data_IF_370340213165
#
_entry.id   IF_370340213165
#
_cell.length_a   1.000
_cell.length_b   1.000
_cell.length_c   1.000
_cell.angle_alpha   90.00
_cell.angle_beta   90.00
_cell.angle_gamma   90.00
#
_symmetry.space_group_name_H-M   'P 1'
#
loop_
_entity.id
_entity.type
_entity.pdbx_description
1 polymer ?
#
# COMPACT_ATOMS: atom_id res chain seq x y z
N UNK A 1 8.65 -15.51 -7.70
CA UNK A 1 7.88 -15.88 -8.42
C UNK A 1 7.33 -14.32 -7.22
N UNK A 2 6.87 -13.55 -8.71
CA UNK A 2 6.70 -11.98 -7.31
C UNK A 2 4.67 -12.44 -7.41
N UNK A 3 4.49 -11.84 -6.20
CA UNK A 3 3.25 -11.87 -5.54
C UNK A 3 2.59 -10.98 -6.60
N UNK A 4 1.72 -11.37 -7.65
CA UNK A 4 0.82 -10.10 -8.28
C UNK A 4 -0.08 -10.15 -8.14
N UNK A 5 -1.16 -9.12 -8.12
CA UNK A 5 -2.72 -9.42 -8.23
C UNK A 5 -3.12 -8.45 -9.45
N UNK A 6 -4.30 -9.10 -9.55
CA UNK A 6 -4.91 -8.16 -10.95
C UNK A 6 -6.10 -6.87 -10.55
N UNK A 7 -5.64 -5.45 -10.53
CA UNK A 7 -5.80 -4.10 -10.41
C UNK A 7 -7.11 -3.95 -11.59
N UNK A 8 -7.38 -4.74 -12.29
CA UNK A 8 -7.78 -4.04 -13.96
C UNK A 8 -7.74 -5.53 -14.68
N UNK A 9 -9.16 -6.00 -15.19
CA UNK A 9 -9.32 -6.69 -16.33
C UNK A 9 -10.10 -6.24 -17.56
N UNK A 10 -9.87 -5.97 -18.55
CA UNK A 10 -10.62 -5.82 -19.82
C UNK A 10 -12.01 -6.52 -19.95
N UNK A 11 -12.95 -5.83 -20.66
CA UNK A 11 -13.53 -6.99 -21.02
C UNK A 11 -12.74 -7.77 -22.27
N UNK A 12 -14.05 -9.07 -22.76
CA UNK A 12 -13.27 -10.07 -23.99
C UNK A 12 -13.52 -8.90 -25.05
N UNK A 13 -12.19 -9.31 -25.73
CA UNK A 13 -12.21 -9.02 -26.82
C UNK A 13 -12.50 -10.00 -28.34
N UNK A 14 -13.02 -9.70 -29.57
CA UNK A 14 -12.84 -10.13 -30.24
C UNK A 14 -11.50 -10.05 -31.52
N UNK A 15 -11.44 -10.11 -32.50
CA UNK A 15 -10.88 -9.35 -34.04
C UNK A 15 -11.59 -8.02 -33.80
N UNK A 16 -12.48 -7.92 -33.99
CA UNK A 16 -13.58 -6.49 -34.38
C UNK A 16 -13.36 -5.51 -32.95
N UNK A 17 -13.23 -5.80 -31.95
CA UNK A 17 -13.50 -5.09 -30.81
C UNK A 17 -12.23 -5.17 -30.18
N UNK A 18 -10.99 -5.64 -30.98
CA UNK A 18 -9.91 -5.44 -30.64
C UNK A 18 -9.08 -3.78 -30.02
N UNK A 19 -8.98 -3.08 -29.23
CA UNK A 19 -8.49 -1.79 -29.40
C UNK A 19 -7.30 -1.09 -30.30
N UNK A 20 -7.55 -0.37 -31.05
CA UNK A 20 -6.32 -0.13 -32.01
C UNK A 20 -5.02 -0.09 -31.60
N UNK A 21 -5.38 0.69 -30.10
CA UNK A 21 -3.60 0.83 -29.19
C UNK A 21 -3.15 -0.12 -29.54
N UNK A 22 -3.43 -1.10 -29.23
CA UNK A 22 -3.05 -2.48 -28.67
C UNK A 22 -2.27 -2.53 -30.27
N UNK A 23 -2.59 -2.47 -31.35
CA UNK A 23 -2.00 -2.64 -32.61
C UNK A 23 -1.06 -1.84 -32.88
N UNK A 24 -0.38 -0.64 -32.59
CA UNK A 24 0.55 0.07 -32.24
C UNK A 24 2.07 0.11 -31.11
N UNK A 25 3.12 0.59 -31.78
CA UNK A 25 4.30 0.02 -30.71
C UNK A 25 4.12 0.59 -29.13
N UNK A 26 3.64 -0.10 -28.03
CA UNK A 26 3.21 0.72 -26.91
C UNK A 26 3.90 0.19 -25.94
N UNK A 27 3.76 0.38 -24.23
CA UNK A 27 4.32 -0.32 -23.49
C UNK A 27 3.46 0.05 -22.04
N UNK A 28 3.76 -0.58 -20.77
CA UNK A 28 2.93 -0.41 -19.83
C UNK A 28 4.11 0.27 -18.94
N UNK A 29 2.84 1.04 -18.05
CA UNK A 29 4.03 2.24 -16.97
C UNK A 29 4.58 0.89 -16.00
N UNK A 30 5.43 1.58 -15.39
CA UNK A 30 6.16 1.29 -14.12
C UNK A 30 5.56 0.83 -13.03
N UNK A 31 5.79 -0.86 -12.92
CA UNK A 31 4.77 -1.63 -11.94
C UNK A 31 3.51 -1.74 -12.29
N UNK A 32 3.10 -1.95 -13.79
CA UNK A 32 2.03 -2.51 -14.61
C UNK A 32 2.87 -3.49 -15.14
N UNK A 33 1.98 -5.24 -14.70
CA UNK A 33 2.57 -6.15 -15.67
C UNK A 33 1.17 -6.13 -16.80
N UNK A 34 1.04 -7.04 -17.72
CA UNK A 34 0.08 -7.36 -18.26
C UNK A 34 -0.17 -8.74 -19.02
N UNK A 35 -1.13 -9.24 -18.63
CA UNK A 35 -1.14 -10.92 -18.66
C UNK A 35 -2.28 -10.89 -19.89
N UNK A 36 -1.89 -11.18 -21.40
CA UNK A 36 -2.85 -11.67 -22.06
C UNK A 36 -3.35 -13.06 -22.32
N UNK A 37 -4.31 -13.31 -21.90
CA UNK A 37 -5.07 -14.10 -21.85
C UNK A 37 -6.03 -15.00 -23.37
N UNK A 38 -5.26 -15.74 -24.07
CA UNK A 38 -6.12 -16.67 -25.47
C UNK A 38 -7.03 -17.12 -25.08
N UNK A 39 -8.74 -17.12 -25.41
CA UNK A 39 -10.12 -17.75 -25.11
C UNK A 39 -9.88 -18.84 -26.53
N UNK A 40 -10.16 -18.18 -27.42
CA UNK A 40 -10.41 -19.25 -28.70
C UNK A 40 -9.33 -18.05 -29.94
N UNK A 41 -9.25 -18.92 -30.98
CA UNK A 41 -8.47 -18.74 -32.11
C UNK A 41 -7.11 -18.58 -31.59
N UNK A 42 -6.11 -17.68 -32.93
CA UNK A 42 -4.69 -16.84 -32.49
C UNK A 42 -4.33 -15.87 -32.28
N UNK A 43 -3.27 -14.83 -32.19
CA UNK A 43 -3.02 -14.24 -32.18
C UNK A 43 -1.41 -13.74 -32.53
N UNK A 44 -1.78 -12.63 -33.23
CA UNK A 44 0.21 -12.96 -33.97
C UNK A 44 0.69 -11.44 -32.66
N UNK A 45 1.91 -11.48 -32.29
CA UNK A 45 2.38 -10.79 -30.90
C UNK A 45 4.05 -10.57 -31.28
N UNK A 46 4.50 -8.88 -30.96
CA UNK A 46 5.92 -8.85 -31.63
C UNK A 46 6.32 -7.94 -30.27
N UNK A 47 7.52 -8.67 -29.77
CA UNK A 47 8.07 -7.80 -28.81
C UNK A 47 8.72 -6.90 -29.65
N UNK A 48 9.31 -5.54 -29.62
CA UNK A 48 9.68 -3.96 -29.89
C UNK A 48 11.11 -3.47 -29.31
N UNK A 49 11.67 -2.72 -29.78
CA UNK A 49 12.08 -1.66 -29.37
C UNK A 49 11.22 -0.27 -29.04
N UNK A 50 11.93 0.74 -28.61
CA UNK A 50 11.44 2.13 -28.66
C UNK A 50 10.88 2.55 -29.99
N UNK A 51 11.18 2.31 -31.02
CA UNK A 51 11.27 2.57 -32.34
C UNK A 51 10.38 2.05 -33.07
N UNK A 52 9.57 1.20 -32.57
CA UNK A 52 8.83 0.10 -33.17
C UNK A 52 9.56 -1.22 -33.95
N UNK A 53 10.55 -1.32 -33.67
CA UNK A 53 11.82 -2.42 -34.67
C UNK A 53 11.26 -3.93 -34.36
N UNK A 54 10.73 -4.55 -34.90
CA UNK A 54 10.66 -6.34 -34.42
C UNK A 54 11.63 -6.42 -33.96
N UNK A 55 11.91 -6.80 -32.81
CA UNK A 55 13.13 -7.78 -31.48
C UNK A 55 12.59 -9.48 -32.25
N UNK A 56 11.36 -9.72 -31.72
CA UNK A 56 10.64 -11.06 -31.55
C UNK A 56 9.36 -11.38 -32.15
N UNK A 57 9.09 -12.54 -32.49
CA UNK A 57 7.76 -12.41 -33.20
C UNK A 57 7.23 -13.91 -32.50
N UNK A 58 5.80 -13.70 -32.10
CA UNK A 58 5.08 -15.17 -31.15
C UNK A 58 3.59 -14.88 -31.96
N UNK A 59 3.18 -16.43 -31.83
CA UNK A 59 1.67 -17.26 -32.33
C UNK A 59 1.20 -17.46 -31.14
N UNK A 60 0.02 -17.49 -30.61
CA UNK A 60 -0.15 -17.44 -29.39
C UNK A 60 -2.11 -17.86 -29.49
N UNK A 61 -2.17 -18.89 -28.89
CA UNK A 61 -3.45 -20.07 -29.00
C UNK A 61 -3.89 -20.17 -27.52
N UNK A 62 -5.21 -20.84 -27.23
CA UNK A 62 -5.60 -21.09 -26.00
C UNK A 62 -4.72 -22.42 -25.46
N UNK A 63 -3.62 -23.42 -26.12
CA UNK A 63 -3.17 -24.04 -26.37
C UNK A 63 -1.75 -23.53 -25.68
N UNK A 64 -1.26 -22.51 -26.52
CA UNK A 64 -0.09 -21.80 -26.18
C UNK A 64 -0.31 -20.25 -25.70
N UNK A 65 -0.38 -20.01 -24.06
CA UNK A 65 -0.09 -18.65 -23.92
C UNK A 65 0.41 -18.20 -23.44
N UNK A 66 0.45 -16.59 -23.76
CA UNK A 66 1.22 -15.57 -23.73
C UNK A 66 2.08 -15.27 -22.53
N UNK A 67 3.56 -15.34 -22.22
CA UNK A 67 3.83 -14.96 -20.96
C UNK A 67 3.53 -13.36 -20.29
N UNK A 68 3.79 -13.43 -19.57
CA UNK A 68 3.30 -11.83 -18.74
C UNK A 68 4.56 -11.12 -19.19
N UNK A 69 3.87 -9.77 -19.80
CA UNK A 69 4.17 -8.80 -20.41
C UNK A 69 5.37 -7.92 -18.75
N UNK A 70 6.51 -7.31 -19.57
CA UNK A 70 7.18 -7.12 -18.43
C UNK A 70 6.98 -5.30 -18.00
N UNK A 71 6.94 -4.57 -16.79
CA UNK A 71 6.74 -3.21 -17.32
C UNK A 71 7.64 -2.58 -17.89
N UNK A 72 6.78 -2.05 -18.67
CA UNK A 72 7.34 -0.69 -19.49
C UNK A 72 8.55 -1.44 -21.03
N UNK A 73 7.95 -2.78 -21.05
CA UNK A 73 8.86 -3.68 -22.29
C UNK A 73 7.62 -3.76 -23.47
N UNK A 74 8.25 -2.74 -24.65
CA UNK A 74 7.46 -2.48 -25.66
C UNK A 74 7.33 -3.80 -26.40
N UNK A 75 6.20 -3.94 -26.78
CA UNK A 75 5.10 -4.32 -27.88
C UNK A 75 4.16 -4.14 -28.61
N UNK A 76 3.45 -4.87 -29.16
CA UNK A 76 1.80 -4.98 -30.53
C UNK A 76 1.53 -5.91 -30.81
N UNK A 77 0.08 -6.19 -30.76
CA UNK A 77 -0.50 -7.38 -31.32
C UNK A 77 -0.30 -6.66 -32.60
N UNK A 78 -0.01 -7.90 -33.63
CA UNK A 78 0.31 -7.80 -35.21
C UNK A 78 -0.97 -8.12 -36.02
N UNK A 79 -1.06 -9.34 -35.44
CA UNK A 79 -2.42 -9.81 -36.06
C UNK A 79 -3.26 -10.72 -35.39
N UNK A 80 -4.69 -10.72 -35.73
CA UNK A 80 -5.25 -11.57 -34.93
C UNK A 80 -6.47 -12.83 -35.80
N UNK A 81 -6.88 -13.86 -35.41
CA UNK A 81 -7.66 -15.05 -36.46
C UNK A 81 -9.18 -14.04 -36.10
N UNK A 82 -9.80 -14.77 -37.69
CA UNK A 82 -11.00 -14.24 -37.67
C UNK A 82 -12.21 -14.65 -35.92
N UNK A 83 -11.65 -15.81 -36.00
CA UNK A 83 -12.41 -16.47 -34.55
C UNK A 83 -11.34 -15.92 -33.41
N UNK A 84 -10.56 -15.10 -33.30
CA UNK A 84 -10.02 -14.45 -32.04
C UNK A 84 -10.72 -14.19 -31.09
N UNK A 85 -10.84 -14.70 -29.73
CA UNK A 85 -11.40 -14.20 -28.30
C UNK A 85 -10.42 -14.27 -27.52
N UNK A 86 -9.99 -13.17 -26.92
CA UNK A 86 -8.81 -12.68 -25.64
C UNK A 86 -9.05 -11.70 -24.61
N UNK A 87 -8.76 -11.94 -23.25
CA UNK A 87 -8.72 -10.98 -22.34
C UNK A 87 -7.16 -10.36 -22.11
N UNK A 88 -7.24 -8.83 -21.25
CA UNK A 88 -6.41 -8.58 -20.89
C UNK A 88 -6.41 -8.06 -19.32
N UNK A 89 -5.72 -8.41 -18.92
CA UNK A 89 -5.46 -8.61 -17.35
C UNK A 89 -4.05 -7.68 -16.67
N UNK A 90 -4.38 -6.21 -16.45
CA UNK A 90 -3.52 -5.47 -15.90
C UNK A 90 -3.27 -5.92 -14.16
N UNK A 91 -1.92 -5.91 -14.04
CA UNK A 91 -1.72 -6.71 -12.75
C UNK A 91 -0.75 -5.73 -12.20
N UNK A 92 -0.40 -5.68 -10.64
CA UNK A 92 0.54 -4.96 -10.13
C UNK A 92 1.14 -5.93 -9.05
N UNK A 93 1.94 -5.21 -7.95
CA UNK A 93 2.32 -5.91 -6.40
C UNK A 93 1.09 -5.29 -5.81
N UNK A 94 0.85 -6.16 -4.80
CA UNK A 94 0.04 -5.79 -3.57
C UNK A 94 0.19 -4.26 -3.21
N UNK A 95 1.42 -3.33 -2.99
CA UNK A 95 1.76 -2.48 -2.08
C UNK A 95 1.11 -1.10 -3.22
N UNK A 96 1.35 -2.11 -4.30
CA UNK A 96 0.68 -0.89 -5.68
C UNK A 96 -0.47 -0.89 -6.17
N UNK A 97 -1.18 -1.85 -5.39
CA UNK A 97 -2.82 -2.18 -5.67
C UNK A 97 -3.55 -1.19 -5.63
N UNK A 98 -3.61 -0.55 -3.84
CA UNK A 98 -4.42 0.70 -3.62
C UNK A 98 -4.05 1.81 -4.61
N UNK A 99 -2.85 2.25 -5.27
CA UNK A 99 -2.92 3.09 -6.14
C UNK A 99 -3.13 2.86 -7.22
N UNK A 100 -2.97 1.75 -8.39
CA UNK A 100 -3.29 1.16 -9.24
C UNK A 100 -4.89 1.34 -9.62
N UNK A 101 -5.71 0.81 -8.67
CA UNK A 101 -6.43 0.79 -8.75
C UNK A 101 -7.78 2.07 -7.91
N UNK A 102 -7.46 2.05 -6.93
CA UNK A 102 -8.28 3.47 -6.33
C UNK A 102 -7.91 4.66 -6.13
N UNK A 103 -6.29 4.96 -7.04
CA UNK A 103 -5.87 6.57 -7.10
C UNK A 103 -5.62 6.55 -5.34
N UNK A 104 -5.16 5.86 -4.46
CA UNK A 104 -4.79 5.93 -3.14
C UNK A 104 -3.40 6.43 -3.39
N UNK A 105 -2.76 6.93 -2.09
CA UNK A 105 -1.52 6.55 -1.85
C UNK A 105 -1.14 5.09 -1.92
N UNK A 106 0.52 4.59 -2.53
CA UNK A 106 0.94 3.63 -2.34
C UNK A 106 1.06 3.03 -0.66
N UNK A 107 0.79 1.31 -0.31
CA UNK A 107 1.19 1.10 1.05
C UNK A 107 2.74 1.84 1.54
N UNK A 108 2.89 2.26 2.93
CA UNK A 108 3.90 2.76 2.99
C UNK A 108 5.06 2.09 3.06
N UNK A 109 6.36 2.25 2.73
CA UNK A 109 6.90 1.76 2.86
C UNK A 109 7.87 0.72 3.63
N UNK A 110 7.67 1.59 4.97
CA UNK A 110 7.96 0.54 6.44
C UNK A 110 6.90 -0.58 6.24
N UNK A 111 5.89 -0.28 6.21
CA UNK A 111 5.10 -1.23 6.33
C UNK A 111 4.92 -2.75 5.15
N UNK A 112 5.19 -1.99 3.76
CA UNK A 112 5.86 -2.94 2.99
C UNK A 112 6.84 -3.63 3.39
N UNK A 113 8.29 -3.15 3.81
CA UNK A 113 9.36 -3.72 4.52
C UNK A 113 8.77 -4.61 5.59
N UNK A 114 8.61 -4.34 6.60
CA UNK A 114 7.92 -4.75 7.74
C UNK A 114 7.60 -6.22 7.63
N UNK A 115 6.47 -6.51 7.25
CA UNK A 115 5.15 -7.34 6.99
C UNK A 115 6.05 -8.75 6.15
N UNK A 116 6.58 -8.94 5.14
CA UNK A 116 6.92 -9.90 4.74
C UNK A 116 8.15 -10.68 6.18
N UNK A 117 8.53 -9.85 7.23
CA UNK A 117 9.59 -10.27 8.10
C UNK A 117 8.83 -10.67 9.42
N UNK A 118 7.75 -10.39 9.50
CA UNK A 118 7.19 -10.67 10.93
C UNK A 118 6.86 -12.03 10.96
N UNK A 119 6.74 -12.13 12.37
CA UNK A 119 6.35 -13.64 12.82
C UNK A 119 5.28 -13.82 13.38
N UNK A 120 4.24 -13.91 12.33
CA UNK A 120 2.63 -13.50 12.36
C UNK A 120 1.86 -14.68 12.61
N UNK A 121 0.27 -15.02 13.37
CA UNK A 121 -0.15 -16.22 13.19
C UNK A 121 -0.87 -16.39 11.44
N UNK A 122 -1.07 -17.27 11.67
CA UNK A 122 -2.30 -17.20 10.06
C UNK A 122 -3.23 -16.53 10.42
N UNK A 123 -3.85 -16.25 11.64
CA UNK A 123 -5.25 -15.09 11.66
C UNK A 123 -4.44 -14.42 12.15
N UNK A 124 -3.36 -13.17 12.01
CA UNK A 124 -3.34 -12.79 12.51
C UNK A 124 -4.07 -11.42 12.67
N UNK A 125 -4.31 -10.64 13.61
CA UNK A 125 -4.86 -9.43 14.02
C UNK A 125 -3.87 -7.82 13.91
N UNK A 126 -4.89 -7.05 12.97
CA UNK A 126 -3.78 -5.91 13.14
C UNK A 126 -4.90 -4.53 13.34
N UNK A 127 -4.32 -3.64 14.07
CA UNK A 127 -4.59 -2.36 13.77
C UNK A 127 -4.31 -1.69 13.30
N UNK A 128 -4.44 -0.67 12.32
CA UNK A 128 -4.36 1.02 11.43
C UNK A 128 -4.36 2.17 12.55
N UNK A 129 -3.81 2.30 13.32
CA UNK A 129 -4.60 4.12 14.35
C UNK A 129 -4.55 5.34 12.88
N UNK A 130 -5.19 5.74 12.36
CA UNK A 130 -5.25 6.97 11.59
C UNK A 130 -5.62 6.69 9.96
N UNK A 131 -6.07 5.60 10.04
CA UNK A 131 -6.30 4.48 9.04
C UNK A 131 -6.45 5.46 7.53
N UNK A 132 -6.58 6.77 7.46
CA UNK A 132 -7.19 7.24 6.68
C UNK A 132 -8.20 6.15 5.90
N UNK A 133 -7.78 6.85 4.10
CA UNK A 133 -8.59 6.17 2.99
C UNK A 133 -7.68 4.57 3.30
N UNK A 134 -7.24 4.20 3.85
CA UNK A 134 -7.61 2.66 4.25
C UNK A 134 -5.85 1.98 3.34
N UNK A 135 -4.86 2.73 2.74
CA UNK A 135 -3.43 2.50 2.56
C UNK A 135 -3.01 1.27 2.70
N UNK A 136 -2.93 1.22 4.11
CA UNK A 136 -2.40 0.06 5.15
C UNK A 136 -3.32 -1.09 4.97
N UNK A 137 -4.85 -0.75 5.60
CA UNK A 137 -5.00 -1.63 5.34
C UNK A 137 -5.62 -2.51 4.72
N UNK A 138 -5.64 -1.74 3.44
CA UNK A 138 -6.09 -2.78 2.00
C UNK A 138 -5.26 -3.71 1.82
N UNK A 139 -3.74 -3.01 2.10
CA UNK A 139 -2.46 -3.95 1.71
C UNK A 139 -1.94 -5.07 2.86
N UNK A 140 -2.79 -4.79 3.93
CA UNK A 140 -2.62 -5.64 5.04
C UNK A 140 -3.51 -7.05 4.94
N UNK A 141 -4.63 -6.36 4.19
CA UNK A 141 -5.66 -7.23 3.99
C UNK A 141 -5.70 -7.98 2.57
N UNK A 142 -4.94 -7.70 1.85
CA UNK A 142 -4.25 -8.40 0.72
C UNK A 142 -3.40 -9.39 1.21
N UNK A 143 -2.78 -9.46 2.75
CA UNK A 143 -1.75 -10.41 2.93
C UNK A 143 -2.31 -11.16 3.87
N UNK A 144 -3.65 -11.29 3.78
CA UNK A 144 -4.64 -12.62 4.94
C UNK A 144 -4.74 -11.55 6.30
N UNK A 145 -4.50 -10.37 6.50
CA UNK A 145 -4.82 -10.04 8.08
C UNK A 145 -5.96 -9.72 8.56
N UNK A 146 -6.58 -10.04 9.47
CA UNK A 146 -8.03 -9.26 10.20
C UNK A 146 -7.34 -7.85 10.16
N UNK A 147 -7.76 -6.49 9.59
CA UNK A 147 -7.50 -5.17 10.39
C UNK A 147 -8.78 -4.31 10.95
N UNK A 148 -8.57 -4.03 11.84
CA UNK A 148 -9.60 -3.29 12.61
C UNK A 148 -8.73 -2.01 12.04
N UNK A 149 -9.58 -0.84 11.31
CA UNK A 149 -8.84 0.20 10.63
C UNK A 149 -9.47 1.72 11.36
N UNK A 150 -8.84 2.59 12.00
CA UNK A 150 -9.48 3.88 13.09
C UNK A 150 -9.16 4.82 12.07
N UNK A 151 -10.08 6.29 12.31
CA UNK A 151 -9.92 7.05 11.80
C UNK A 151 -11.12 8.30 12.42
N UNK A 152 -10.38 9.29 12.37
CA UNK A 152 -11.27 10.58 13.04
C UNK A 152 -12.31 11.14 11.91
N UNK A 153 -11.90 10.64 10.38
CA UNK A 153 -12.35 11.36 9.12
C UNK A 153 -13.45 10.32 8.88
N UNK A 154 -14.67 10.97 8.55
CA UNK A 154 -15.98 9.93 8.23
C UNK A 154 -15.52 9.95 6.87
N UNK A 155 -15.33 10.88 5.94
CA UNK A 155 -15.19 11.06 4.57
C UNK A 155 -14.61 10.06 3.99
N UNK A 156 -13.23 9.70 4.50
CA UNK A 156 -12.01 8.67 4.59
C UNK A 156 -12.39 7.23 4.89
N UNK A 157 -13.39 7.65 6.05
CA UNK A 157 -13.69 5.82 5.99
C UNK A 157 -14.98 5.52 5.53
N UNK A 158 -15.58 6.24 4.79
CA UNK A 158 -16.70 6.19 3.97
C UNK A 158 -16.31 5.74 2.81
N UNK A 159 -15.14 6.24 2.21
CA UNK A 159 -14.47 6.20 1.39
C UNK A 159 -13.58 4.50 1.19
N UNK A 160 -13.32 4.72 2.49
CA UNK A 160 -12.93 2.97 2.40
C UNK A 160 -13.46 1.64 2.30
N UNK A 161 -14.64 2.10 3.08
CA UNK A 161 -16.21 1.37 3.33
C UNK A 161 -16.94 0.59 1.68
N UNK A 162 -16.86 1.80 0.64
CA UNK A 162 -17.24 1.30 -0.37
C UNK A 162 -15.47 0.43 -1.11
N UNK A 163 -14.99 0.87 -0.68
CA UNK A 163 -13.63 -0.20 -1.72
C UNK A 163 -13.57 -1.54 -0.58
N UNK A 164 -14.11 -1.46 0.42
CA UNK A 164 -14.11 -2.98 1.29
C UNK A 164 -15.44 -3.56 0.60
N UNK A 165 -16.80 -2.98 0.85
CA UNK A 165 -17.64 -3.54 0.15
C UNK A 165 -17.38 -4.28 -1.71
N UNK A 166 -16.57 -3.31 -2.56
CA UNK A 166 -16.03 -3.44 -3.89
C UNK A 166 -15.05 -5.07 -4.18
N UNK A 167 -14.67 -5.03 -3.15
CA UNK A 167 -13.32 -5.96 -3.23
C UNK A 167 -14.01 -7.34 -2.53
N UNK A 168 -15.22 -7.11 -1.53
CA UNK A 168 -15.62 -8.04 -0.75
C UNK A 168 -14.96 -8.59 0.35
N UNK A 169 -14.11 -7.45 1.03
CA UNK A 169 -13.37 -7.41 1.89
C UNK A 169 -13.44 -7.43 3.44
N UNK A 170 -14.86 -7.19 3.56
CA UNK A 170 -16.08 -7.26 4.97
C UNK A 170 -15.86 -7.43 6.26
N UNK A 171 -15.44 -9.28 5.47
CA UNK A 171 -14.52 -10.03 6.69
C UNK A 171 -13.34 -9.94 7.45
N UNK A 172 -12.87 -9.27 6.55
CA UNK A 172 -11.60 -8.91 6.61
C UNK A 172 -11.10 -7.56 7.60
N UNK A 173 -11.82 -6.71 6.98
CA UNK A 173 -11.69 -5.55 7.49
C UNK A 173 -13.17 -4.66 8.35
N UNK A 174 -12.41 -4.35 9.40
CA UNK A 174 -14.05 -3.50 10.32
C UNK A 174 -13.26 -2.10 10.41
N UNK A 175 -14.20 -1.41 10.59
CA UNK A 175 -13.66 0.39 10.53
C UNK A 175 -14.72 0.68 11.72
N UNK A 176 -14.09 1.94 12.45
CA UNK A 176 -14.48 2.59 13.80
C UNK A 176 -14.11 4.27 13.29
N UNK A 177 -14.86 4.47 13.63
CA UNK A 177 -14.61 6.24 13.98
C UNK A 177 -13.79 6.80 15.30
N UNK A 178 -13.06 7.18 15.41
CA UNK A 178 -12.82 7.91 16.96
C UNK A 178 -11.57 9.22 16.84
N UNK A 179 -12.28 10.26 17.33
CA UNK A 179 -10.96 10.87 17.70
C UNK A 179 -9.74 10.75 18.73
N UNK A 180 -8.49 10.68 18.24
CA UNK A 180 -7.59 10.33 18.74
C UNK A 180 -6.89 11.38 19.87
N UNK A 181 -7.43 12.79 19.69
CA UNK A 181 -7.13 13.61 20.85
C UNK A 181 -7.62 13.45 22.32
N UNK A 182 -8.77 12.36 22.31
CA UNK A 182 -9.56 11.86 23.24
C UNK A 182 -8.72 10.71 23.85
N UNK A 183 -7.51 10.48 23.83
CA UNK A 183 -6.41 9.45 24.27
C UNK A 183 -6.05 9.29 25.46
N UNK A 184 -6.09 10.88 25.82
CA UNK A 184 -5.50 11.39 27.19
C UNK A 184 -6.72 11.00 28.69
N UNK A 185 -7.94 11.02 27.89
CA UNK A 185 -9.08 11.15 28.80
C UNK A 185 -9.94 9.94 28.79
N UNK A 186 -9.48 8.92 27.33
CA UNK A 186 -10.18 7.13 27.75
C UNK A 186 -9.70 6.44 26.93
N UNK A 187 -9.93 5.32 27.07
CA UNK A 187 -9.31 4.26 26.59
C UNK A 187 -10.08 4.09 24.42
N UNK A 188 -9.48 4.46 24.10
CA UNK A 188 -9.66 4.06 22.35
C UNK A 188 -9.56 3.32 21.71
N UNK A 189 -8.68 2.21 21.94
CA UNK A 189 -7.92 1.02 21.56
C UNK A 189 -7.92 -0.44 22.58
N UNK A 190 -8.78 -1.30 21.73
CA UNK A 190 -9.14 -2.33 22.76
C UNK A 190 -8.90 -3.49 22.16
N UNK A 191 -8.73 -4.39 22.35
CA UNK A 191 -8.45 -5.96 22.50
C UNK A 191 -6.63 -6.27 22.48
N UNK A 192 -6.50 -6.90 21.51
CA UNK A 192 -4.82 -8.07 21.79
C UNK A 192 -5.21 -8.25 20.15
N UNK A 193 -3.29 -6.96 19.65
CA UNK A 193 -3.12 -7.37 18.15
C UNK A 193 -1.76 -7.90 18.05
N UNK A 194 -1.62 -8.72 16.54
CA UNK A 194 -0.59 -8.83 16.93
C UNK A 194 0.66 -8.04 16.01
N UNK A 195 -0.06 -6.77 15.12
CA UNK A 195 0.23 -6.00 14.65
C UNK A 195 -0.38 -4.51 14.74
N UNK A 196 0.43 -3.31 15.15
CA UNK A 196 -0.44 -2.26 15.11
C UNK A 196 0.65 -0.98 14.28
N UNK A 197 -0.47 -0.55 13.52
CA UNK A 197 0.71 0.68 12.96
C UNK A 197 -0.03 1.60 13.23
N UNK A 198 0.92 2.67 13.09
CA UNK A 198 0.51 4.23 13.01
C UNK A 198 1.56 5.02 12.34
N UNK A 199 1.46 5.48 10.82
CA UNK A 199 2.31 5.97 10.08
C UNK A 199 1.46 7.31 9.64
N UNK A 200 2.34 8.28 9.60
CA UNK A 200 1.86 9.56 9.35
C UNK A 200 0.64 10.30 10.37
N UNK A 201 0.29 9.71 11.53
CA UNK A 201 -1.12 10.37 11.96
C UNK A 201 -0.16 11.20 13.47
N UNK A 202 0.64 10.92 13.94
CA UNK A 202 0.62 11.21 15.43
C UNK A 202 0.79 12.38 15.36
N UNK A 203 1.66 13.65 14.13
CA UNK A 203 1.53 15.01 14.04
C UNK A 203 0.81 16.03 14.10
N UNK A 204 -0.78 15.05 14.15
CA UNK A 204 -2.34 15.87 13.95
C UNK A 204 -2.62 15.76 15.29
N UNK A 205 -2.09 15.27 16.21
CA UNK A 205 -2.38 15.11 17.65
C UNK A 205 -2.09 16.19 18.35
N UNK A 206 -2.73 16.41 19.73
CA UNK A 206 -2.18 17.19 20.67
C UNK A 206 -1.28 16.63 21.78
N UNK A 207 0.00 17.27 22.10
CA UNK A 207 0.90 16.29 22.28
C UNK A 207 0.71 15.33 23.42
N UNK A 208 0.05 15.47 24.49
CA UNK A 208 -0.81 14.47 25.75
C UNK A 208 -1.16 13.86 24.77
N UNK A 209 -2.23 13.91 24.00
CA UNK A 209 -2.49 12.80 23.53
C UNK A 209 -1.97 11.86 22.72
N UNK A 210 -1.41 11.99 21.85
CA UNK A 210 -0.48 11.20 21.07
C UNK A 210 0.63 10.31 21.79
N UNK A 211 1.05 11.07 23.04
CA UNK A 211 1.40 10.04 23.97
C UNK A 211 0.64 9.17 24.75
N UNK A 212 -0.60 9.40 25.56
CA UNK A 212 -1.53 8.59 25.34
C UNK A 212 -2.21 6.99 24.39
N UNK A 213 -1.89 7.52 23.30
CA UNK A 213 -2.34 6.97 22.28
C UNK A 213 -1.33 5.58 22.19
N UNK A 214 0.24 6.21 22.35
CA UNK A 214 1.79 5.74 22.12
C UNK A 214 0.80 4.43 23.28
N UNK A 215 0.86 4.76 24.45
CA UNK A 215 0.60 3.77 25.46
C UNK A 215 -0.59 3.11 25.51
N UNK A 216 -1.69 3.42 24.51
CA UNK A 216 -2.67 2.58 24.71
C UNK A 216 -2.50 1.49 23.44
N UNK A 217 -1.69 1.79 22.32
CA UNK A 217 -0.92 1.42 21.30
C UNK A 217 -0.43 -0.24 22.45
N UNK A 218 0.94 -0.11 22.99
CA UNK A 218 1.35 -0.41 23.26
C UNK A 218 0.98 -1.63 24.50
N UNK A 219 -0.42 -1.61 25.52
CA UNK A 219 -1.41 -1.90 26.34
C UNK A 219 -2.19 -3.09 25.04
N UNK A 220 -2.38 -2.36 23.79
CA UNK A 220 -3.20 -3.47 23.10
C UNK A 220 -2.43 -4.19 22.34
N UNK A 221 -1.30 -4.30 22.50
CA UNK A 221 -0.44 -5.05 21.83
C UNK A 221 -0.11 -7.06 22.10
N UNK A 222 -0.28 -7.84 21.79
CA UNK A 222 -0.40 -8.99 22.21
C UNK A 222 0.91 -9.22 22.29
N UNK A 223 1.53 -10.58 23.32
CA UNK A 223 2.50 -10.81 24.19
C UNK A 223 3.36 -11.14 22.59
N UNK A 224 4.71 -10.86 22.03
CA UNK A 224 5.38 -10.80 21.44
C UNK A 224 4.99 -10.42 19.67
N UNK A 225 3.83 -9.34 20.01
CA UNK A 225 3.36 -8.73 18.78
C UNK A 225 4.38 -7.39 18.46
N UNK A 226 3.55 -6.78 17.40
CA UNK A 226 4.89 -5.79 16.93
C UNK A 226 3.97 -4.51 16.95
N UNK A 227 4.73 -3.34 16.96
CA UNK A 227 4.63 -1.80 16.94
C UNK A 227 5.20 -1.11 15.35
N UNK A 228 4.64 -0.55 14.98
CA UNK A 228 5.39 0.12 13.49
C UNK A 228 4.77 1.47 13.67
N UNK A 229 5.44 2.54 14.09
CA UNK A 229 5.35 3.91 13.96
C UNK A 229 6.57 4.79 13.10
N UNK A 230 6.00 5.57 12.19
CA UNK A 230 6.71 6.75 11.74
C UNK A 230 5.79 8.20 11.84
N UNK A 231 6.93 9.20 12.39
CA UNK A 231 5.87 10.34 12.56
C UNK A 231 6.92 11.79 12.57
N UNK A 232 6.71 12.12 12.17
CA UNK A 232 7.48 13.70 12.14
C UNK A 232 8.09 13.81 13.48
N UNK A 233 9.36 14.42 13.26
CA UNK A 233 10.31 15.15 14.36
C UNK A 233 10.68 16.81 14.32
N UNK A 234 11.08 17.10 15.43
CA UNK A 234 11.28 18.61 15.12
C UNK A 234 12.59 18.66 15.80
N UNK A 235 14.09 18.54 15.47
CA UNK A 235 15.56 18.79 15.64
C UNK A 235 16.26 20.06 15.20
N UNK A 236 16.94 20.23 15.69
CA UNK A 236 18.25 21.57 15.62
C UNK A 236 18.56 21.64 14.08
N UNK A 237 18.58 20.39 13.42
CA UNK A 237 19.07 20.40 12.21
C UNK A 237 18.28 20.32 11.10
N UNK A 238 17.09 19.66 11.50
CA UNK A 238 15.61 19.71 10.84
C UNK A 238 14.52 20.11 11.36
N UNK A 239 14.22 21.40 11.80
CA UNK A 239 13.23 22.02 12.59
C UNK A 239 12.31 22.32 11.51
N UNK A 240 11.13 21.54 12.80
CA UNK A 240 9.72 21.62 11.66
C UNK A 240 9.10 23.17 11.87
N UNK A 241 8.98 22.96 10.14
CA UNK A 241 7.98 23.98 9.86
C UNK A 241 6.70 24.12 9.62
N UNK A 242 6.40 22.62 9.20
CA UNK A 242 4.56 22.66 9.74
C UNK A 242 3.91 22.77 11.09
N UNK A 243 2.63 23.09 10.93
CA UNK A 243 1.92 23.56 12.21
C UNK A 243 1.76 22.48 12.52
N UNK A 244 2.37 21.31 12.76
CA UNK A 244 2.21 20.22 13.68
C UNK A 244 1.55 20.83 14.95
N UNK A 245 0.59 20.09 15.66
CA UNK A 245 0.41 20.23 16.88
C UNK A 245 1.52 19.34 18.07
N UNK A 246 1.96 18.49 17.46
CA UNK A 246 3.02 17.59 18.10
C UNK A 246 3.92 17.13 16.90
N UNK A 247 5.18 17.03 17.27
CA UNK A 247 6.65 16.16 16.71
C UNK A 247 7.03 15.28 18.24
N UNK A 248 8.01 14.62 17.57
CA UNK A 248 8.64 13.82 18.49
C UNK A 248 10.24 14.58 18.40
N UNK A 249 10.74 14.97 19.40
CA UNK A 249 12.21 15.11 20.18
C UNK A 249 13.23 13.88 19.67
N UNK A 250 14.53 14.03 19.61
CA UNK A 250 15.53 13.05 19.22
C UNK A 250 15.55 11.61 20.41
N UNK A 251 15.69 10.71 20.13
CA UNK A 251 15.54 9.81 21.09
C UNK A 251 14.12 9.76 22.02
N UNK A 252 13.05 10.21 21.76
CA UNK A 252 11.44 10.45 22.12
C UNK A 252 10.91 9.23 22.24
N UNK A 253 10.84 8.40 21.02
CA UNK A 253 10.03 7.26 20.44
C UNK A 253 11.08 6.68 21.45
N UNK A 254 12.17 6.00 20.84
CA UNK A 254 12.78 4.47 21.89
C UNK A 254 12.64 4.91 23.45
N UNK A 255 13.14 6.07 23.81
CA UNK A 255 12.32 6.29 25.04
C UNK A 255 11.39 5.73 25.62
N UNK A 256 10.01 5.89 25.05
CA UNK A 256 8.96 5.49 25.34
C UNK A 256 8.42 3.67 25.14
N UNK A 257 9.53 3.26 24.34
CA UNK A 257 9.13 1.71 24.01
C UNK A 257 10.55 0.95 24.65
N UNK A 258 11.03 1.44 25.84
CA UNK A 258 11.78 0.90 26.80
C UNK A 258 11.27 -0.21 26.65
N UNK A 259 12.78 -1.33 26.86
CA UNK A 259 11.97 -3.08 27.00
C UNK A 259 11.23 -3.47 26.06
N UNK A 260 10.84 -2.93 25.01
CA UNK A 260 10.66 -3.54 23.84
C UNK A 260 12.09 -3.99 22.62
N UNK A 261 11.92 -5.12 22.14
CA UNK A 261 13.09 -5.23 21.23
C UNK A 261 12.93 -3.97 19.96
N UNK A 262 13.78 -3.24 19.88
CA UNK A 262 13.49 -2.30 18.76
C UNK A 262 14.23 -3.67 17.27
N UNK A 263 13.19 -4.04 16.56
CA UNK A 263 13.85 -4.54 15.49
C UNK A 263 14.28 -3.58 14.31
N UNK A 264 13.89 -2.27 14.00
CA UNK A 264 14.40 -0.90 13.35
C UNK A 264 13.91 0.34 14.24
N UNK A 265 15.13 1.18 14.45
CA UNK A 265 14.90 2.48 14.53
C UNK A 265 15.95 3.63 13.89
N UNK A 266 15.26 4.26 13.35
CA UNK A 266 15.74 5.71 12.89
C UNK A 266 15.32 6.65 13.50
N UNK A 267 16.03 7.80 13.01
CA UNK A 267 15.38 9.17 12.61
C UNK A 267 16.30 10.10 11.80
N UNK A 268 16.01 9.34 10.43
CA UNK A 268 16.46 9.86 9.49
C UNK A 268 15.50 10.80 8.67
N UNK A 269 16.38 12.02 7.78
CA UNK A 269 15.61 12.95 6.64
C UNK A 269 14.76 12.23 6.02
N UNK A 270 13.67 12.80 5.93
CA UNK A 270 12.37 11.91 5.26
C UNK A 270 11.73 13.33 4.08
N UNK A 271 11.06 12.95 3.27
CA UNK A 271 10.07 14.37 2.66
C UNK A 271 8.83 14.02 2.85
N UNK A 272 7.49 15.36 3.42
CA UNK A 272 6.17 15.21 3.52
C UNK A 272 5.90 14.85 1.78
N UNK A 273 4.83 14.32 1.63
CA UNK A 273 4.35 14.53 0.62
C UNK A 273 4.01 16.23 -0.01
N UNK A 274 3.64 17.24 1.09
CA UNK A 274 3.85 18.59 0.66
C UNK A 274 4.96 19.08 0.46
N UNK A 275 4.62 20.13 -0.92
CA UNK A 275 6.05 21.18 -1.35
C UNK A 275 6.04 22.13 -0.51
N UNK A 276 7.13 22.82 -0.35
CA UNK A 276 6.90 24.01 -0.30
C UNK A 276 6.85 25.32 -1.24
N UNK A 277 6.92 26.93 -1.16
CA UNK A 277 6.62 28.04 -1.89
C UNK A 277 6.33 27.80 -3.50
N UNK A 278 7.98 26.89 -2.94
CA UNK A 278 9.12 27.11 -4.84
C UNK A 278 8.73 25.28 -5.31
N UNK A 279 7.98 24.57 -4.87
CA UNK A 279 7.84 23.33 -5.41
C UNK A 279 8.54 22.37 -5.00
N UNK A 280 9.50 22.78 -4.03
CA UNK A 280 10.64 21.47 -3.67
C UNK A 280 9.70 20.47 -2.28
N UNK A 281 9.70 19.07 -1.96
CA UNK A 281 9.43 18.34 -1.16
C UNK A 281 9.97 19.29 0.25
N UNK A 282 9.04 19.63 0.99
CA UNK A 282 9.74 19.85 2.61
C UNK A 282 9.90 18.38 2.97
N UNK A 283 11.36 18.95 3.84
CA UNK A 283 12.23 18.21 4.21
C UNK A 283 12.11 18.13 5.99
N UNK A 284 11.68 16.99 6.38
CA UNK A 284 11.98 17.06 8.18
C UNK A 284 12.50 15.48 8.28
N UNK A 285 12.99 15.59 9.51
CA UNK A 285 13.31 14.12 10.30
C UNK A 285 11.94 13.19 10.52
N UNK A 286 12.20 11.92 10.84
CA UNK A 286 11.45 11.45 10.31
C UNK A 286 11.50 9.80 11.55
N UNK A 287 11.05 9.72 13.18
CA UNK A 287 11.09 8.70 13.78
C UNK A 287 10.54 7.78 13.27
N UNK A 288 11.15 6.60 12.63
CA UNK A 288 10.59 5.25 12.10
C UNK A 288 11.32 4.01 13.30
N UNK A 289 10.08 3.68 13.70
CA UNK A 289 10.36 2.24 14.36
C UNK A 289 9.53 0.98 14.32
N UNK A 290 9.96 -0.14 14.42
CA UNK A 290 9.16 -1.23 14.31
C UNK A 290 10.01 -1.85 15.23
N UNK A 291 8.99 -2.14 16.71
CA UNK A 291 9.28 -2.56 17.68
C UNK A 291 8.52 -3.96 18.32
N UNK A 292 9.09 -5.35 18.87
CA UNK A 292 8.41 -6.31 19.13
C UNK A 292 7.71 -6.21 21.25
N UNK A 293 6.93 -6.76 20.92
CA UNK A 293 6.94 -6.73 22.76
C UNK A 293 7.20 -7.94 23.17
N UNK A 294 7.71 -7.87 24.50
CA UNK A 294 8.28 -9.29 24.85
C UNK A 294 7.33 -10.30 25.15
N UNK A 295 7.82 -11.46 24.89
CA UNK A 295 6.32 -12.61 25.96
C UNK A 295 6.15 -12.54 26.98
#
# INVERSE_FOLDING_TARGET
MNNLVIYKTMPEWTQDTLPKGFLHNHNTQEGTWAQLQILAGSLDFAITDSQGNTLEHFTFSPENQPPLIEPKQWHRIVSASTDMRCRLHFMCTPEDYPAKKYKLSRAHSEVVEALPRLDLPANARALDVGCGRGRNSLYLALHGLHVDGIDHNPEALQTLAEIIANENLGERIRLAEADFNQAGQQSLLQGSYDLILSTVVLMFLQADAARALIAQMQTATAPGGYNLIVSAMDTDDYPCTQPFPFTLREGELSAMYQGWELLKYNENPGHLHKTDAEGNPIALRFATLLARKPQ
#
